data_IF_432194268995
#
_entry.id   IF_432194268995
#
_cell.length_a   1.000
_cell.length_b   1.000
_cell.length_c   1.000
_cell.angle_alpha   90.00
_cell.angle_beta   90.00
_cell.angle_gamma   90.00
#
_symmetry.space_group_name_H-M   'P 1'
#
loop_
_entity.id
_entity.type
_entity.pdbx_description
1 polymer ?
#
# COMPACT_ATOMS: atom_id res chain seq x y z
N UNK A 1 -3.21 -5.65 -5.89
CA UNK A 1 -2.55 -5.70 -4.89
C UNK A 1 -1.02 -4.69 -4.99
N UNK A 2 -0.86 -3.87 -4.36
CA UNK A 2 0.78 -3.61 -4.62
C UNK A 2 1.38 -3.61 -3.63
N UNK A 3 2.41 -3.96 -2.73
CA UNK A 3 2.76 -3.77 -2.05
C UNK A 3 4.47 -3.79 -1.85
N UNK A 4 5.05 -2.88 -0.91
CA UNK A 4 6.56 -2.54 -0.22
C UNK A 4 6.87 -3.46 0.63
N UNK A 5 7.76 -4.41 0.79
CA UNK A 5 8.26 -5.25 1.94
C UNK A 5 9.72 -4.92 2.28
N UNK A 6 9.58 -4.82 3.43
CA UNK A 6 11.18 -4.65 3.75
C UNK A 6 12.19 -6.06 3.18
N UNK A 7 13.38 -5.98 3.48
CA UNK A 7 14.18 -7.07 2.86
C UNK A 7 14.13 -7.88 3.77
N UNK A 8 14.38 -7.34 5.40
CA UNK A 8 14.26 -8.54 6.79
C UNK A 8 13.06 -9.31 6.49
N UNK A 9 11.61 -8.90 5.97
CA UNK A 9 10.38 -9.56 6.40
C UNK A 9 9.83 -10.09 4.99
N UNK A 10 10.89 -10.13 3.48
CA UNK A 10 10.51 -10.79 2.53
C UNK A 10 10.02 -12.44 2.36
N UNK A 11 11.25 -12.70 3.25
CA UNK A 11 10.83 -14.66 3.58
C UNK A 11 9.52 -14.65 3.85
N UNK A 12 9.78 -14.35 5.24
CA UNK A 12 8.61 -14.47 6.45
C UNK A 12 7.08 -14.80 5.21
N UNK A 13 7.13 -13.44 4.64
CA UNK A 13 6.11 -12.89 3.77
C UNK A 13 5.62 -14.22 2.49
N UNK A 14 6.74 -14.46 1.85
CA UNK A 14 6.85 -15.27 0.79
C UNK A 14 6.44 -16.27 0.96
N UNK A 15 6.68 -17.59 2.72
CA UNK A 15 6.69 -18.66 2.69
C UNK A 15 5.07 -18.35 3.22
N UNK A 16 4.40 -17.38 3.59
CA UNK A 16 2.84 -17.57 3.94
C UNK A 16 2.22 -17.27 3.13
N UNK A 17 2.27 -16.20 2.20
CA UNK A 17 1.56 -15.87 0.87
C UNK A 17 1.68 -16.82 0.08
N UNK A 18 2.89 -17.09 -0.86
CA UNK A 18 3.24 -17.58 -2.02
C UNK A 18 2.83 -19.32 -1.48
N UNK A 19 3.11 -19.99 -0.15
CA UNK A 19 3.22 -21.34 0.40
C UNK A 19 2.10 -21.47 1.00
N UNK A 20 0.75 -20.65 0.97
CA UNK A 20 -0.17 -20.75 1.89
C UNK A 20 -1.36 -19.97 1.11
N UNK A 21 -1.65 -19.15 1.58
CA UNK A 21 -2.55 -17.79 0.59
C UNK A 21 -3.05 -17.90 -0.50
N UNK A 22 -2.35 -17.91 -1.28
CA UNK A 22 -1.95 -17.62 -2.96
C UNK A 22 -2.10 -19.29 -3.33
N UNK A 23 -2.74 -20.13 -3.47
CA UNK A 23 -3.39 -21.50 -4.26
C UNK A 23 -3.23 -22.18 -5.26
N UNK A 24 -3.38 -20.41 -6.16
CA UNK A 24 -3.31 -20.48 -7.80
C UNK A 24 -2.63 -19.23 -8.39
N UNK A 25 -2.22 -18.94 -9.41
CA UNK A 25 -1.96 -17.55 -9.95
C UNK A 25 -2.18 -17.46 -11.49
N UNK A 26 -3.44 -18.13 -11.81
CA UNK A 26 -3.77 -18.29 -13.26
C UNK A 26 -4.77 -17.01 -13.78
N UNK A 27 -4.87 -16.39 -12.66
CA UNK A 27 -5.88 -15.10 -12.38
C UNK A 27 -4.78 -13.79 -12.97
N UNK A 28 -3.10 -13.89 -13.34
CA UNK A 28 -2.51 -12.89 -13.22
C UNK A 28 -0.95 -12.92 -12.97
N UNK A 29 -0.43 -11.89 -13.65
CA UNK A 29 1.24 -12.12 -12.73
C UNK A 29 1.50 -11.52 -11.72
N UNK A 30 2.27 -12.14 -10.81
CA UNK A 30 2.85 -11.91 -9.44
C UNK A 30 4.65 -10.82 -9.84
N UNK A 31 4.82 -10.08 -9.35
CA UNK A 31 5.65 -9.20 -9.62
C UNK A 31 6.45 -9.61 -8.05
N UNK A 32 7.83 -9.53 -8.25
CA UNK A 32 8.71 -9.48 -6.97
C UNK A 32 10.12 -9.42 -7.30
N UNK A 33 10.57 -8.19 -6.83
CA UNK A 33 12.05 -7.88 -7.41
C UNK A 33 12.01 -6.84 -6.24
N UNK A 34 13.95 -6.93 -5.96
CA UNK A 34 14.22 -5.87 -5.20
C UNK A 34 14.48 -4.52 -5.95
N UNK A 35 14.43 -3.43 -5.07
CA UNK A 35 15.24 -2.31 -5.51
C UNK A 35 15.88 -1.20 -3.68
N UNK A 36 16.63 -0.27 -4.58
CA UNK A 36 17.67 -0.03 -3.24
C UNK A 36 17.02 1.60 -2.89
N UNK A 37 16.65 1.79 -1.94
CA UNK A 37 16.41 3.11 -0.95
C UNK A 37 16.87 4.14 -1.57
N UNK A 38 18.43 4.11 -1.37
CA UNK A 38 19.56 5.36 -1.99
C UNK A 38 18.88 5.75 -3.73
N UNK A 39 18.04 5.40 -4.12
CA UNK A 39 17.62 5.70 -5.16
C UNK A 39 16.09 6.66 -5.00
N UNK A 40 15.76 6.68 -3.66
CA UNK A 40 14.54 7.26 -3.45
C UNK A 40 14.81 8.64 -2.87
N UNK A 41 14.42 9.71 -3.64
CA UNK A 41 14.27 11.17 -2.35
C UNK A 41 13.14 10.81 -0.90
N UNK A 42 14.20 11.26 -0.04
CA UNK A 42 13.37 11.07 1.22
C UNK A 42 12.47 12.91 1.30
N UNK A 43 12.48 13.53 0.68
CA UNK A 43 11.80 14.70 0.37
C UNK A 43 10.46 14.52 0.06
N UNK A 44 10.55 13.68 -1.00
CA UNK A 44 9.14 12.99 -1.64
C UNK A 44 8.10 12.83 -0.38
N UNK A 45 6.68 12.67 -0.99
CA UNK A 45 5.53 12.54 -0.84
C UNK A 45 5.53 10.93 -0.48
N UNK A 46 6.51 10.16 -1.35
CA UNK A 46 6.37 8.17 -1.10
C UNK A 46 6.56 8.24 0.23
N UNK A 47 6.03 7.13 0.39
CA UNK A 47 6.12 5.89 1.72
C UNK A 47 6.40 4.85 0.97
N UNK A 48 7.75 4.79 1.96
CA UNK A 48 9.11 3.56 1.23
C UNK A 48 9.03 2.67 3.08
N UNK A 49 9.64 1.48 3.19
CA UNK A 49 10.37 1.09 4.49
C UNK A 49 11.50 1.66 4.69
N UNK A 50 11.63 1.55 6.35
CA UNK A 50 12.91 1.75 6.57
C UNK A 50 14.09 1.20 6.57
N UNK A 51 14.43 0.29 5.18
CA UNK A 51 15.56 -0.34 5.06
C UNK A 51 16.42 0.23 3.36
N UNK A 52 17.70 -0.31 3.55
CA UNK A 52 18.68 -0.04 1.79
C UNK A 52 17.85 -0.83 1.13
N UNK A 53 17.59 -1.91 1.08
CA UNK A 53 16.65 -2.90 -0.11
C UNK A 53 15.34 -2.90 0.76
N UNK A 54 14.68 -3.48 -0.41
CA UNK A 54 12.96 -3.41 -0.40
C UNK A 54 12.57 -3.92 -1.49
N UNK A 55 11.70 -4.51 -1.50
CA UNK A 55 10.76 -5.56 -2.48
C UNK A 55 9.62 -4.66 -2.78
N UNK A 56 9.19 -4.75 -4.39
CA UNK A 56 8.41 -4.28 -4.71
C UNK A 56 7.75 -6.05 -4.90
N UNK A 57 5.89 -6.00 -4.74
CA UNK A 57 5.40 -7.20 -4.41
C UNK A 57 4.13 -6.28 -5.32
N UNK A 58 4.04 -7.17 -6.89
CA UNK A 58 2.23 -7.00 -6.95
C UNK A 58 1.43 -7.91 -7.60
N UNK A 59 0.60 -7.93 -7.20
CA UNK A 59 -0.51 -8.57 -7.33
C UNK A 59 -1.68 -8.37 -8.49
N UNK A 60 -1.28 -8.91 -9.92
CA UNK A 60 -1.56 -8.04 -10.55
C UNK A 60 -2.91 -8.68 -11.87
N UNK A 61 -3.71 -9.29 -10.57
CA UNK A 61 -4.81 -10.08 -10.85
C UNK A 61 -5.82 -9.68 -11.81
N UNK A 62 -6.56 -10.25 -12.57
CA UNK A 62 -7.72 -10.07 -13.55
C UNK A 62 -8.77 -10.50 -12.95
N UNK A 63 -9.63 -9.80 -12.79
CA UNK A 63 -11.18 -10.43 -12.42
C UNK A 63 -12.32 -10.57 -13.22
N UNK A 64 -12.98 -11.38 -13.82
CA UNK A 64 -14.11 -11.55 -14.90
C UNK A 64 -15.25 -11.79 -14.32
N UNK A 65 -16.14 -10.74 -13.38
CA UNK A 65 -17.16 -10.62 -13.40
C UNK A 65 -17.22 -10.78 -11.74
N UNK A 66 -18.20 -10.45 -11.12
CA UNK A 66 -18.73 -10.36 -9.71
C UNK A 66 -18.06 -11.23 -8.84
N UNK A 67 -17.98 -12.67 -8.89
CA UNK A 67 -17.57 -14.08 -7.86
C UNK A 67 -16.20 -13.64 -7.89
N UNK A 68 -15.62 -13.45 -9.28
CA UNK A 68 -14.10 -13.39 -9.72
C UNK A 68 -13.19 -12.53 -8.80
N UNK A 69 -14.56 -10.99 -8.60
CA UNK A 69 -13.87 -9.84 -7.62
C UNK A 69 -14.27 -9.69 -6.70
N UNK A 70 -14.75 -10.67 -5.78
CA UNK A 70 -15.54 -11.20 -4.64
C UNK A 70 -14.09 -12.12 -3.94
N UNK A 71 -13.40 -13.19 -4.79
CA UNK A 71 -12.46 -13.79 -4.13
C UNK A 71 -11.32 -13.42 -4.39
N UNK A 72 -10.81 -12.47 -5.12
CA UNK A 72 -9.51 -11.75 -5.70
C UNK A 72 -9.58 -10.75 -4.47
N UNK A 73 -10.80 -10.26 -3.95
CA UNK A 73 -10.59 -9.22 -2.57
C UNK A 73 -10.28 -9.57 -1.33
N UNK A 74 -11.36 -10.87 -1.02
CA UNK A 74 -10.69 -11.59 -0.15
C UNK A 74 -9.11 -12.20 0.08
N UNK A 75 -8.76 -12.49 -0.81
CA UNK A 75 -7.32 -12.79 -0.93
C UNK A 75 -6.41 -11.46 -0.72
N UNK A 76 -6.80 -10.10 -1.17
CA UNK A 76 -6.33 -9.30 -0.74
C UNK A 76 -6.19 -8.63 0.12
N UNK A 77 -7.53 -9.22 1.06
CA UNK A 77 -7.64 -8.98 3.11
C UNK A 77 -6.60 -9.77 3.37
N UNK A 78 -6.95 -11.18 3.34
CA UNK A 78 -6.06 -11.90 3.70
C UNK A 78 -4.64 -11.70 3.83
N UNK A 79 -4.02 -11.12 2.38
CA UNK A 79 -2.32 -10.94 2.60
C UNK A 79 -2.41 -9.53 3.54
N UNK A 80 -3.13 -8.65 3.41
CA UNK A 80 -2.91 -7.11 4.26
C UNK A 80 -2.98 -8.20 5.76
N UNK A 81 -4.50 -8.37 6.58
CA UNK A 81 -4.15 -9.35 7.59
C UNK A 81 -2.65 -9.84 8.16
N UNK A 82 -2.51 -10.87 7.75
CA UNK A 82 -1.24 -11.32 8.00
C UNK A 82 -0.26 -10.67 7.99
N UNK A 83 0.21 -9.36 6.54
CA UNK A 83 1.41 -8.25 6.89
C UNK A 83 0.78 -7.71 7.98
N UNK A 84 -0.45 -7.23 9.00
CA UNK A 84 -0.15 -6.63 9.94
C UNK A 84 0.02 -7.44 10.82
N UNK A 85 -0.45 -8.33 11.43
CA UNK A 85 -0.63 -9.34 11.70
C UNK A 85 0.99 -10.08 12.64
N UNK A 86 1.59 -10.58 11.42
CA UNK A 86 2.73 -10.61 11.33
C UNK A 86 3.85 -9.73 11.40
N UNK A 87 3.43 -8.68 11.72
CA UNK A 87 4.04 -7.22 11.60
C UNK A 87 5.58 -7.18 10.56
N UNK A 88 5.12 -7.45 9.43
CA UNK A 88 6.01 -7.33 8.27
C UNK A 88 6.27 -5.98 8.01
N UNK A 89 5.83 -5.00 8.21
CA UNK A 89 6.62 -3.93 7.59
C UNK A 89 5.98 -3.31 6.38
N UNK A 90 5.05 -4.08 5.89
CA UNK A 90 4.47 -3.54 4.60
C UNK A 90 3.84 -2.59 3.74
N UNK A 91 4.11 -1.57 3.06
CA UNK A 91 3.54 -0.62 2.65
C UNK A 91 2.89 -0.71 1.33
N UNK A 92 1.81 0.02 1.26
CA UNK A 92 0.88 -0.17 -0.04
C UNK A 92 1.42 0.57 -0.99
N UNK A 93 2.06 0.41 -2.29
CA UNK A 93 1.95 0.92 -3.38
C UNK A 93 0.66 1.24 -4.19
N UNK A 94 0.43 2.75 -4.56
CA UNK A 94 -1.26 3.17 -4.98
C UNK A 94 -2.41 2.85 -3.79
N UNK A 95 -2.16 2.90 -2.71
CA UNK A 95 -2.87 2.44 -1.85
C UNK A 95 -4.33 3.30 -1.99
N UNK A 96 -5.36 2.71 -1.03
CA UNK A 96 -7.15 2.85 -1.45
C UNK A 96 -7.61 3.01 -0.13
N UNK A 97 -7.01 3.08 0.49
CA UNK A 97 -7.61 3.49 2.45
C UNK A 97 -8.90 4.33 2.18
N UNK A 98 -9.56 4.43 2.92
CA UNK A 98 -10.95 5.11 2.88
C UNK A 98 -11.41 6.31 4.04
N UNK A 99 -10.38 5.67 4.92
CA UNK A 99 -10.85 6.93 5.99
C UNK A 99 -9.12 7.36 6.53
N UNK A 100 -9.03 8.64 6.83
CA UNK A 100 -7.94 9.52 7.22
C UNK A 100 -7.25 8.92 8.22
N UNK A 101 -7.60 8.27 9.15
CA UNK A 101 -6.61 7.51 10.18
C UNK A 101 -6.01 6.28 9.66
N UNK A 102 -6.41 5.49 9.07
CA UNK A 102 -5.97 4.76 7.82
C UNK A 102 -4.73 5.54 7.09
N UNK A 103 -4.92 6.42 6.42
CA UNK A 103 -3.77 7.26 5.49
C UNK A 103 -2.75 7.86 6.95
N UNK A 104 -3.18 8.22 7.97
CA UNK A 104 -2.13 8.63 8.99
C UNK A 104 -0.86 7.28 9.43
N UNK A 105 -2.24 6.42 9.51
CA UNK A 105 -1.30 5.19 9.84
C UNK A 105 -0.39 4.42 8.68
N UNK A 106 -0.77 5.08 7.28
CA UNK A 106 0.16 4.36 6.12
C UNK A 106 1.34 5.53 6.41
N UNK A 107 1.41 6.65 6.31
CA UNK A 107 2.40 7.71 6.22
C UNK A 107 3.33 7.72 7.48
N UNK A 108 2.33 7.54 8.70
CA UNK A 108 3.30 7.22 10.01
C UNK A 108 3.68 8.40 10.37
N UNK A 109 4.99 8.42 10.68
CA UNK A 109 6.18 9.92 10.95
C UNK A 109 5.97 10.92 10.04
N UNK A 110 5.71 10.76 9.02
CA UNK A 110 5.69 11.66 7.40
C UNK A 110 4.50 12.48 7.39
N UNK A 111 3.08 12.04 8.05
CA UNK A 111 1.95 12.40 8.10
C UNK A 111 2.03 14.02 8.12
N UNK A 112 2.77 14.57 9.67
CA UNK A 112 2.38 16.26 9.51
C UNK A 112 2.85 16.98 8.38
N UNK A 113 4.18 16.52 7.96
CA UNK A 113 4.84 16.65 7.13
C UNK A 113 3.88 17.00 6.01
N UNK A 114 3.54 15.75 4.99
CA UNK A 114 2.12 15.83 4.60
C UNK A 114 0.98 16.68 4.36
N UNK A 115 0.36 17.20 5.55
CA UNK A 115 -0.66 17.59 5.83
C UNK A 115 -0.35 19.13 5.84
N UNK A 116 0.56 19.77 6.42
CA UNK A 116 1.13 20.76 6.34
C UNK A 116 1.83 21.13 4.32
N UNK A 117 2.18 20.11 3.62
CA UNK A 117 2.24 20.39 2.59
C UNK A 117 0.76 20.57 1.50
N UNK A 118 -0.07 20.12 2.19
CA UNK A 118 -1.65 19.58 1.92
C UNK A 118 -2.35 21.35 2.15
N UNK A 119 -2.06 21.98 3.27
CA UNK A 119 -2.10 23.13 3.76
C UNK A 119 -1.94 24.33 2.74
N UNK A 120 -0.74 24.02 2.20
CA UNK A 120 -0.05 24.86 1.63
C UNK A 120 -0.59 25.37 0.43
N UNK A 121 -0.72 24.26 -0.32
CA UNK A 121 -1.06 23.78 -1.82
C UNK A 121 -2.66 23.42 -2.37
N UNK A 122 -3.37 22.96 -1.13
CA UNK A 122 -4.53 22.56 -1.43
C UNK A 122 -5.48 22.79 -0.10
N UNK A 123 -5.56 24.15 0.49
CA UNK A 123 -5.93 24.43 1.87
C UNK A 123 -7.71 23.91 1.87
N UNK A 124 -8.35 24.22 0.90
CA UNK A 124 -9.72 23.53 0.77
C UNK A 124 -9.99 21.65 0.39
N UNK A 125 -9.41 21.01 0.26
CA UNK A 125 -9.02 19.54 -0.26
C UNK A 125 -10.24 19.98 -1.37
N UNK A 126 -9.62 20.69 -2.26
CA UNK A 126 -10.31 20.68 -3.80
C UNK A 126 -9.82 19.18 -4.99
N UNK A 127 -8.59 18.77 -4.90
CA UNK A 127 -7.76 18.15 -5.93
C UNK A 127 -7.66 16.53 -5.17
N UNK A 128 -7.93 15.96 -6.23
CA UNK A 128 -7.43 14.51 -6.10
C UNK A 128 -9.08 13.77 -4.47
N UNK A 129 -10.18 14.10 -4.87
CA UNK A 129 -10.98 13.67 -3.74
C UNK A 129 -10.80 12.21 -3.75
N UNK A 130 -10.72 11.37 -4.64
CA UNK A 130 -10.77 9.99 -4.97
C UNK A 130 -9.69 9.34 -4.00
N UNK A 131 -8.89 9.78 -3.59
CA UNK A 131 -7.82 9.74 -3.09
C UNK A 131 -8.12 8.93 -1.40
N UNK A 132 -9.28 10.50 -0.68
CA UNK A 132 -10.09 9.85 0.14
C UNK A 132 -8.90 10.21 1.50
N UNK A 133 -7.80 10.80 0.86
CA UNK A 133 -7.38 11.12 2.45
C UNK A 133 -7.68 12.78 3.37
N UNK A 134 -8.18 13.51 2.60
CA UNK A 134 -8.56 15.08 3.01
C UNK A 134 -10.11 14.97 2.56
N UNK A 135 -11.16 15.81 3.64
CA UNK A 135 -12.47 16.08 2.96
C UNK A 135 -12.37 17.25 2.20
N UNK A 136 -13.69 17.66 1.58
CA UNK A 136 -13.67 19.16 1.20
C UNK A 136 -14.28 19.90 1.97
N UNK A 137 -13.29 20.90 2.74
CA UNK A 137 -13.94 21.87 3.64
C UNK A 137 -15.01 22.88 3.21
N UNK A 138 -16.39 22.60 3.58
CA UNK A 138 -17.36 23.62 2.98
C UNK A 138 -17.08 25.10 3.50
N UNK A 139 -16.76 25.90 2.06
CA UNK A 139 -17.02 27.45 1.95
C UNK A 139 -18.38 27.66 2.87
N UNK A 140 -18.03 28.52 4.17
CA UNK A 140 -19.00 28.98 4.96
C UNK A 140 -20.03 30.12 4.58
#
# INVERSE_FOLDING_TARGET
LNLIIPRSTVHTFAKKVFGKIIEDNNNGPILLYPVKKSRWDNRTSAVIPDEEVFYLVGFLSSAIGPHCIEHTLNLNKQIIEFSNKASIGAKQYLPNYTTQPEWKAHYGARWDAFQQRKNIYDPLAILAPGQRIFQKTPVP
#
